data_IF_893076742018
#
_entry.id   IF_893076742018
#
_cell.length_a   1.000
_cell.length_b   1.000
_cell.length_c   1.000
_cell.angle_alpha   90.00
_cell.angle_beta   90.00
_cell.angle_gamma   90.00
#
_symmetry.space_group_name_H-M   'P 1'
#
loop_
_entity.id
_entity.type
_entity.pdbx_description
1 polymer ?
#
# COMPACT_ATOMS: atom_id res chain seq x y z
N UNK A 1 27.62 50.52 38.26
CA UNK A 1 27.29 49.36 37.51
C UNK A 1 26.19 48.42 37.60
N UNK A 2 25.51 48.59 38.62
CA UNK A 2 24.76 47.59 39.15
C UNK A 2 23.26 48.18 38.70
N UNK A 3 22.96 49.52 38.58
CA UNK A 3 21.56 50.17 38.36
C UNK A 3 21.31 49.97 36.57
N UNK A 4 22.28 50.30 35.76
CA UNK A 4 22.58 50.45 34.64
C UNK A 4 21.34 49.11 33.90
N UNK A 5 21.96 47.79 34.99
CA UNK A 5 21.76 46.34 34.63
C UNK A 5 20.27 46.11 34.76
N UNK A 6 19.62 46.36 36.11
CA UNK A 6 18.29 45.99 36.24
C UNK A 6 17.35 47.46 35.83
N UNK A 7 17.84 47.95 35.01
CA UNK A 7 16.85 49.02 34.20
C UNK A 7 16.68 48.62 33.24
N UNK A 8 17.96 48.16 32.33
CA UNK A 8 17.60 47.13 30.84
C UNK A 8 16.56 45.81 31.13
N UNK A 9 16.78 45.30 32.32
CA UNK A 9 16.09 44.13 32.57
C UNK A 9 14.57 44.30 32.96
N UNK A 10 14.45 45.31 33.05
CA UNK A 10 12.62 45.76 33.48
C UNK A 10 12.29 46.46 32.22
N UNK A 11 13.00 46.68 31.10
CA UNK A 11 12.30 47.88 30.33
C UNK A 11 12.11 46.57 28.90
N UNK A 12 13.08 45.48 29.10
CA UNK A 12 12.87 44.22 27.88
C UNK A 12 11.54 43.35 28.40
N UNK A 13 11.62 42.62 30.17
CA UNK A 13 10.04 42.60 30.73
C UNK A 13 8.63 43.09 30.23
N UNK A 14 8.95 44.66 29.73
CA UNK A 14 7.95 45.48 29.40
C UNK A 14 7.49 45.40 27.95
N UNK A 15 8.16 45.14 27.28
CA UNK A 15 8.24 45.26 25.92
C UNK A 15 7.94 43.62 25.59
N UNK A 16 8.30 42.79 26.20
CA UNK A 16 7.47 41.13 25.94
C UNK A 16 6.17 41.11 26.31
N UNK A 17 5.72 42.28 27.41
CA UNK A 17 4.40 42.05 27.76
C UNK A 17 3.40 42.89 26.82
N UNK A 18 4.17 43.76 26.36
CA UNK A 18 3.36 44.41 25.73
C UNK A 18 3.21 43.95 24.05
N UNK A 19 3.82 42.79 23.44
CA UNK A 19 3.77 42.39 22.37
C UNK A 19 2.72 40.95 22.16
N UNK A 20 2.82 40.38 23.81
CA UNK A 20 1.65 39.12 23.58
C UNK A 20 0.11 39.63 23.83
N UNK A 21 -0.26 40.87 23.42
CA UNK A 21 -1.50 41.53 23.69
C UNK A 21 -2.04 41.93 22.34
N UNK A 22 -1.35 41.69 20.92
CA UNK A 22 -1.55 41.86 19.87
C UNK A 22 -1.75 40.62 19.27
N UNK A 23 -2.96 39.94 19.35
CA UNK A 23 -2.93 38.73 18.81
C UNK A 23 -4.66 38.70 18.24
N UNK A 24 -4.87 38.77 17.19
CA UNK A 24 -6.34 39.51 16.80
C UNK A 24 -7.60 37.83 17.47
N UNK A 25 -8.02 37.80 18.11
CA UNK A 25 -8.87 36.89 18.34
C UNK A 25 -10.14 36.28 16.59
N UNK A 26 -9.56 35.26 15.97
CA UNK A 26 -10.35 35.07 15.08
C UNK A 26 -11.43 34.49 15.91
N UNK A 27 -12.50 34.84 15.85
CA UNK A 27 -13.52 34.24 15.80
C UNK A 27 -13.85 33.39 14.78
N UNK A 28 -13.83 31.85 14.97
CA UNK A 28 -14.20 30.65 14.03
C UNK A 28 -15.81 30.71 14.28
N UNK A 29 -16.04 30.90 12.82
CA UNK A 29 -17.64 30.92 12.08
C UNK A 29 -17.65 29.40 11.74
N UNK A 30 -18.32 28.56 12.71
CA UNK A 30 -18.52 27.78 12.45
C UNK A 30 -19.70 27.36 11.36
N UNK A 31 -19.12 27.23 10.32
CA UNK A 31 -20.15 26.85 8.86
C UNK A 31 -20.58 25.52 9.23
N UNK A 32 -21.97 25.21 10.09
CA UNK A 32 -22.92 23.94 10.02
C UNK A 32 -23.08 23.97 8.45
N UNK A 33 -22.86 22.80 8.19
CA UNK A 33 -23.14 22.02 6.98
C UNK A 33 -24.34 20.99 7.73
N UNK A 34 -25.83 21.41 6.89
CA UNK A 34 -26.44 20.48 7.70
C UNK A 34 -26.17 19.13 6.74
N UNK A 35 -25.47 18.15 6.93
CA UNK A 35 -26.41 16.87 6.40
C UNK A 35 -26.68 16.16 7.82
N UNK A 36 -28.26 15.89 7.83
CA UNK A 36 -29.01 14.64 7.98
C UNK A 36 -28.31 13.42 7.95
N UNK A 37 -28.19 12.72 9.65
CA UNK A 37 -27.24 11.48 9.71
C UNK A 37 -28.47 10.68 8.98
N UNK A 38 -27.99 9.49 8.77
CA UNK A 38 -28.54 8.61 8.08
C UNK A 38 -29.75 7.69 9.15
N UNK A 39 -30.74 8.11 8.53
CA UNK A 39 -31.91 7.33 9.61
C UNK A 39 -31.53 5.76 9.72
N UNK A 40 -31.37 5.42 10.96
CA UNK A 40 -31.42 4.15 11.44
C UNK A 40 -33.18 3.57 10.93
N UNK A 41 -33.23 2.86 10.84
CA UNK A 41 -34.48 2.26 10.12
C UNK A 41 -34.92 1.89 12.06
N UNK A 42 -36.02 2.85 12.25
CA UNK A 42 -36.87 2.34 13.67
C UNK A 42 -37.67 1.15 13.32
N UNK A 43 -37.49 -0.40 13.65
CA UNK A 43 -38.32 -1.63 13.66
C UNK A 43 -39.75 -0.63 14.43
N UNK A 44 -40.93 -0.10 13.58
CA UNK A 44 -42.51 -0.04 14.06
C UNK A 44 -42.67 -1.22 14.14
N UNK A 45 -43.27 -1.30 15.62
CA UNK A 45 -44.13 -3.05 16.07
C UNK A 45 -44.96 -2.59 15.11
N UNK A 46 -45.60 -3.45 13.77
CA UNK A 46 -46.89 -3.82 13.12
C UNK A 46 -47.52 -4.57 13.90
N UNK A 47 -48.65 -3.83 14.22
CA UNK A 47 -49.72 -4.69 14.89
C UNK A 47 -50.38 -5.91 13.86
N UNK A 48 -50.59 -6.82 14.41
CA UNK A 48 -51.30 -7.75 13.58
C UNK A 48 -52.16 -7.88 12.88
N UNK A 49 -52.58 -7.70 11.21
CA UNK A 49 -53.74 -7.61 10.52
C UNK A 49 -53.82 -6.22 9.28
N UNK A 50 -52.57 -6.00 8.70
CA UNK A 50 -52.99 -4.81 7.39
C UNK A 50 -51.94 -5.53 6.31
N UNK A 51 -52.03 -6.26 5.74
CA UNK A 51 -51.28 -6.79 4.36
C UNK A 51 -52.08 -5.40 3.50
N UNK A 52 -50.70 -5.01 3.21
CA UNK A 52 -50.10 -3.56 2.05
C UNK A 52 -50.03 -4.86 0.80
N UNK A 53 -50.83 -4.44 0.46
CA UNK A 53 -50.89 -4.87 -1.48
C UNK A 53 -49.71 -3.56 -2.00
N UNK A 54 -48.86 -4.31 -2.47
CA UNK A 54 -47.70 -3.70 -3.49
C UNK A 54 -48.36 -3.64 -4.68
N UNK A 55 -48.22 -1.75 -5.30
CA UNK A 55 -48.29 -1.06 -6.98
C UNK A 55 -47.61 -1.41 -7.37
N UNK A 56 -47.88 -1.42 -8.90
CA UNK A 56 -46.70 -0.87 -9.92
C UNK A 56 -46.48 0.68 -9.90
N UNK A 57 -45.91 1.64 -10.56
CA UNK A 57 -45.61 2.78 -10.74
C UNK A 57 -46.61 3.52 -11.70
N UNK A 58 -47.85 2.94 -11.98
CA UNK A 58 -48.91 3.60 -12.48
C UNK A 58 -49.53 3.88 -11.29
N UNK A 59 -49.92 3.12 -9.99
CA UNK A 59 -50.83 2.93 -8.90
C UNK A 59 -51.66 1.75 -9.28
N UNK A 60 -52.01 0.82 -9.94
CA UNK A 60 -52.50 -0.31 -10.30
C UNK A 60 -51.85 -1.45 -9.73
N UNK A 61 -52.83 -2.58 -8.88
CA UNK A 61 -52.49 -3.87 -7.73
C UNK A 61 -51.99 -4.74 -8.73
N UNK A 62 -50.33 -5.31 -8.60
CA UNK A 62 -49.99 -6.27 -9.37
C UNK A 62 -50.90 -7.68 -9.65
N UNK A 63 -50.46 -8.23 -10.76
CA UNK A 63 -51.11 -9.43 -10.26
C UNK A 63 -50.22 -10.56 -9.57
N UNK A 64 -50.64 -11.51 -8.62
CA UNK A 64 -50.85 -12.61 -7.69
C UNK A 64 -49.14 -13.53 -8.01
N UNK A 65 -49.45 -13.27 -9.49
CA UNK A 65 -48.22 -14.26 -9.48
C UNK A 65 -46.51 -13.82 -9.54
N UNK A 66 -46.58 -12.78 -9.59
CA UNK A 66 -45.51 -11.44 -10.24
C UNK A 66 -45.37 -10.80 -8.74
N UNK A 67 -45.68 -11.24 -7.61
CA UNK A 67 -44.79 -11.16 -6.30
C UNK A 67 -43.83 -11.94 -5.94
N UNK A 68 -42.66 -11.70 -6.41
CA UNK A 68 -41.52 -12.41 -5.92
C UNK A 68 -41.46 -12.44 -4.85
N UNK A 69 -41.90 -14.13 -4.02
CA UNK A 69 -41.55 -14.54 -3.01
C UNK A 69 -40.00 -14.74 -2.75
N UNK A 70 -39.11 -14.17 -1.99
CA UNK A 70 -37.87 -14.43 -1.56
C UNK A 70 -37.65 -15.95 -2.04
N UNK A 71 -37.36 -16.32 -2.89
CA UNK A 71 -36.86 -17.73 -3.16
C UNK A 71 -35.42 -17.76 -2.25
N UNK A 72 -35.62 -18.20 -0.87
CA UNK A 72 -34.68 -18.33 -0.30
C UNK A 72 -33.51 -19.28 -0.78
N UNK A 73 -33.28 -19.45 -2.00
CA UNK A 73 -31.61 -19.48 -2.79
C UNK A 73 -30.56 -19.35 -1.47
N UNK A 74 -30.21 -20.64 -1.04
CA UNK A 74 -28.90 -20.41 -0.36
C UNK A 74 -27.93 -19.72 -0.96
N UNK A 75 -27.53 -18.28 -1.14
CA UNK A 75 -26.85 -17.68 -1.35
C UNK A 75 -25.48 -18.45 -0.81
N UNK A 76 -24.59 -19.80 -1.93
CA UNK A 76 -24.17 -20.42 -1.71
C UNK A 76 -22.81 -19.47 -1.72
N UNK A 77 -22.08 -18.63 -1.19
CA UNK A 77 -21.05 -18.32 -0.79
C UNK A 77 -19.93 -19.04 -1.02
N UNK A 78 -19.55 -19.08 -2.22
CA UNK A 78 -18.56 -19.94 -2.97
C UNK A 78 -17.28 -19.16 -2.31
N UNK A 79 -16.47 -19.42 -1.46
CA UNK A 79 -15.10 -18.86 -1.36
C UNK A 79 -14.52 -19.73 -2.64
N UNK A 80 -14.47 -19.07 -3.43
CA UNK A 80 -13.16 -19.49 -4.67
C UNK A 80 -12.30 -19.30 -4.11
N UNK A 81 -11.42 -20.34 -3.83
CA UNK A 81 -9.79 -21.03 -3.17
C UNK A 81 -9.11 -20.35 -4.31
N UNK A 82 -9.60 -19.43 -5.30
CA UNK A 82 -8.54 -19.08 -6.31
C UNK A 82 -7.20 -18.63 -5.69
N UNK A 83 -6.14 -19.06 -6.55
CA UNK A 83 -5.07 -18.94 -6.39
C UNK A 83 -4.21 -17.31 -7.14
N UNK A 84 -4.18 -16.13 -7.02
CA UNK A 84 -3.91 -15.26 -8.84
C UNK A 84 -2.55 -15.72 -8.12
N UNK A 85 -1.91 -15.66 -9.72
CA UNK A 85 -0.42 -15.30 -9.55
C UNK A 85 -0.15 -14.50 -10.60
N UNK A 86 0.51 -13.22 -10.49
CA UNK A 86 0.70 -11.96 -11.48
C UNK A 86 2.47 -12.72 -11.80
N UNK A 87 2.29 -12.72 -13.46
CA UNK A 87 3.22 -12.59 -13.88
C UNK A 87 3.79 -12.12 -15.26
N UNK A 88 5.16 -11.88 -14.76
CA UNK A 88 5.81 -11.17 -15.93
C UNK A 88 6.75 -11.92 -16.37
N UNK A 89 6.60 -11.70 -18.02
CA UNK A 89 7.45 -12.82 -18.53
C UNK A 89 8.80 -11.56 -19.18
N UNK A 90 10.13 -11.88 -18.82
CA UNK A 90 11.49 -11.04 -19.19
C UNK A 90 12.50 -11.82 -20.12
N UNK A 91 12.59 -11.13 -21.63
CA UNK A 91 13.88 -12.16 -22.42
C UNK A 91 15.09 -12.02 -21.50
N UNK A 92 15.25 -13.18 -21.22
CA UNK A 92 16.98 -13.16 -20.46
C UNK A 92 18.34 -12.25 -21.21
N UNK A 93 18.13 -12.32 -22.59
CA UNK A 93 18.97 -11.66 -23.15
C UNK A 93 19.06 -10.45 -23.69
N UNK A 94 17.71 -9.89 -23.61
CA UNK A 94 17.59 -8.49 -23.86
C UNK A 94 16.83 -7.21 -22.88
N UNK A 95 16.25 -8.50 -21.96
CA UNK A 95 15.76 -7.66 -20.37
C UNK A 95 14.63 -7.21 -20.87
N UNK A 96 13.93 -7.24 -22.39
CA UNK A 96 12.54 -6.60 -23.12
C UNK A 96 11.65 -7.34 -22.66
N UNK A 97 10.44 -7.18 -22.07
CA UNK A 97 9.27 -7.45 -21.59
C UNK A 97 8.80 -8.20 -22.68
N UNK A 98 8.01 -8.89 -22.37
CA UNK A 98 7.27 -9.81 -23.28
C UNK A 98 5.65 -9.55 -23.60
N UNK A 99 5.03 -9.32 -24.30
CA UNK A 99 3.97 -8.67 -24.06
C UNK A 99 2.59 -9.33 -25.60
N UNK A 100 1.48 -9.47 -25.70
CA UNK A 100 1.26 -10.32 -26.31
C UNK A 100 0.50 -11.71 -26.38
N UNK A 101 1.20 -12.32 -25.34
CA UNK A 101 0.66 -13.69 -25.05
C UNK A 101 -0.44 -13.78 -24.27
N UNK A 102 -1.34 -14.87 -25.19
CA UNK A 102 -2.72 -15.48 -24.41
C UNK A 102 -2.17 -16.51 -23.55
N UNK A 103 -3.63 -16.81 -22.89
CA UNK A 103 -3.79 -17.92 -21.72
C UNK A 103 -2.63 -19.49 -22.30
N UNK A 104 -3.13 -19.43 -23.26
CA UNK A 104 -2.41 -20.97 -23.93
C UNK A 104 -0.70 -21.23 -23.86
N UNK A 105 -0.02 -19.97 -23.73
CA UNK A 105 1.14 -19.63 -23.90
C UNK A 105 1.75 -20.05 -22.27
N UNK A 106 1.03 -19.98 -21.60
CA UNK A 106 1.27 -20.16 -20.06
C UNK A 106 0.85 -21.70 -19.23
N UNK A 107 1.71 -22.22 -18.70
CA UNK A 107 1.32 -23.69 -17.50
C UNK A 107 1.49 -22.92 -16.16
N UNK A 108 1.05 -23.51 -15.34
CA UNK A 108 1.38 -23.40 -13.79
C UNK A 108 1.13 -24.80 -13.33
N UNK A 109 2.08 -24.69 -12.30
CA UNK A 109 2.72 -26.04 -11.60
C UNK A 109 2.28 -25.47 -10.39
N UNK A 110 1.82 -26.23 -9.26
CA UNK A 110 1.83 -26.49 -8.14
C UNK A 110 2.10 -27.87 -7.60
N UNK A 111 3.52 -27.20 -6.36
CA UNK A 111 4.40 -28.70 -6.31
C UNK A 111 4.43 -29.60 -6.95
N UNK A 112 4.67 -29.12 -8.29
CA UNK A 112 5.00 -30.14 -10.13
C UNK A 112 3.89 -30.39 -10.21
N UNK A 113 2.63 -30.10 -10.14
CA UNK A 113 1.51 -31.08 -10.91
C UNK A 113 0.65 -29.67 -11.30
N UNK A 114 0.43 -30.16 -12.67
CA UNK A 114 -0.01 -29.16 -13.41
C UNK A 114 -1.18 -29.38 -12.89
N UNK A 115 -1.44 -27.12 -13.19
CA UNK A 115 -2.81 -26.51 -13.09
C UNK A 115 -3.63 -26.53 -14.41
N UNK A 116 -4.57 -26.40 -14.36
CA UNK A 116 -5.76 -25.57 -15.31
C UNK A 116 -5.74 -23.93 -14.60
N UNK A 117 -5.40 -23.32 -15.73
CA UNK A 117 -6.08 -21.78 -15.59
C UNK A 117 -6.78 -21.66 -15.83
N UNK A 118 -7.62 -21.22 -14.47
CA UNK A 118 -9.29 -20.70 -14.70
C UNK A 118 -9.67 -19.14 -15.02
N UNK A 119 -8.71 -18.50 -14.70
CA UNK A 119 -8.78 -16.74 -14.87
C UNK A 119 -7.77 -16.38 -15.59
N UNK A 120 -7.73 -15.42 -16.49
CA UNK A 120 -6.53 -14.99 -17.46
C UNK A 120 -7.16 -13.83 -17.71
N UNK A 121 -6.12 -12.74 -17.42
CA UNK A 121 -6.54 -11.29 -17.35
C UNK A 121 -4.51 -10.70 -18.28
N UNK A 122 -5.12 -9.76 -19.28
CA UNK A 122 -3.25 -9.53 -20.14
C UNK A 122 -3.31 -8.28 -19.71
N UNK A 123 -2.43 -7.34 -19.60
CA UNK A 123 -1.57 -6.21 -19.08
C UNK A 123 -2.33 -4.94 -18.69
N UNK A 124 -3.66 -4.82 -19.68
CA UNK A 124 -4.21 -3.72 -20.23
C UNK A 124 -4.88 -3.08 -19.39
N UNK A 125 -5.79 -4.22 -18.20
CA UNK A 125 -6.15 -4.00 -17.10
C UNK A 125 -6.04 -2.57 -16.06
N UNK A 126 -6.92 -1.87 -15.38
CA UNK A 126 -6.71 -1.41 -14.60
C UNK A 126 -5.96 -1.29 -12.87
N UNK A 127 -5.20 -0.58 -12.45
CA UNK A 127 -4.63 -1.01 -11.48
C UNK A 127 -5.30 -0.64 -10.06
N UNK A 128 -5.21 -1.12 -9.05
CA UNK A 128 -5.57 -0.26 -7.72
C UNK A 128 -4.11 -0.60 -6.92
N UNK A 129 -3.24 0.76 -6.67
CA UNK A 129 -2.02 0.50 -5.92
C UNK A 129 -2.56 1.29 -4.77
N UNK A 130 -1.82 0.13 -4.06
CA UNK A 130 -1.31 1.10 -2.40
C UNK A 130 -0.52 1.98 -2.29
N UNK A 131 -0.05 2.85 -2.34
CA UNK A 131 1.48 3.17 -2.08
C UNK A 131 1.28 3.93 -0.17
N UNK A 132 2.74 3.13 -0.19
CA UNK A 132 3.41 2.87 1.42
C UNK A 132 4.26 3.54 1.51
N UNK A 133 4.69 4.77 2.62
CA UNK A 133 5.81 5.55 2.03
C UNK A 133 6.08 5.78 3.92
N UNK A 134 7.73 5.34 4.08
CA UNK A 134 8.36 5.53 5.25
C UNK A 134 8.65 6.92 5.63
N UNK A 135 7.62 7.63 6.82
CA UNK A 135 7.72 9.02 6.62
C UNK A 135 7.99 9.34 8.47
N UNK A 136 9.16 8.47 8.46
CA UNK A 136 9.86 8.77 9.99
C UNK A 136 11.09 9.92 10.17
N UNK A 137 11.65 10.41 11.42
CA UNK A 137 13.00 10.84 11.19
C UNK A 137 13.84 9.77 10.94
N UNK A 138 13.99 8.31 10.82
CA UNK A 138 15.41 7.84 10.68
C UNK A 138 15.10 7.70 9.30
N UNK A 139 13.82 7.48 8.55
CA UNK A 139 14.31 7.50 6.73
C UNK A 139 14.95 9.07 6.50
N UNK A 140 14.86 9.97 6.94
CA UNK A 140 15.15 11.58 6.96
C UNK A 140 16.27 11.69 7.40
N UNK A 141 16.84 10.50 8.40
CA UNK A 141 18.44 11.10 8.99
C UNK A 141 19.41 10.05 8.46
N UNK A 142 18.90 8.88 7.43
CA UNK A 142 19.52 8.26 6.99
C UNK A 142 19.56 8.01 5.26
N UNK A 143 18.53 9.21 5.01
CA UNK A 143 18.29 9.35 3.59
C UNK A 143 19.43 9.96 3.02
N UNK A 144 19.41 10.33 1.41
CA UNK A 144 20.45 10.90 0.57
C UNK A 144 20.93 12.20 0.80
N UNK A 145 19.42 12.77 1.03
CA UNK A 145 19.34 14.53 0.91
C UNK A 145 20.11 14.96 2.65
N UNK A 146 19.33 13.92 3.41
CA UNK A 146 19.74 14.49 4.80
C UNK A 146 21.38 14.29 5.21
N UNK A 147 22.12 13.46 4.24
CA UNK A 147 23.40 13.45 4.18
C UNK A 147 24.13 14.63 4.03
N UNK A 148 23.70 15.66 2.89
CA UNK A 148 24.44 16.30 2.61
C UNK A 148 24.30 18.13 3.60
N UNK A 149 23.15 17.95 4.29
CA UNK A 149 22.52 18.97 5.51
C UNK A 149 22.27 20.63 4.37
N UNK A 150 21.78 20.44 3.17
CA UNK A 150 22.06 21.55 2.17
C UNK A 150 20.31 21.14 1.92
N UNK A 151 19.63 19.78 1.49
CA UNK A 151 18.37 19.83 0.85
C UNK A 151 17.38 18.97 1.83
N UNK A 152 16.77 19.25 1.78
CA UNK A 152 14.94 19.00 2.64
C UNK A 152 15.44 17.06 2.48
N UNK A 153 15.61 16.48 3.69
CA UNK A 153 15.71 15.46 3.67
C UNK A 153 14.20 14.51 3.28
N UNK A 154 13.21 14.49 3.14
CA UNK A 154 11.95 13.98 3.13
C UNK A 154 11.94 13.84 1.71
N UNK A 155 12.61 14.48 0.91
CA UNK A 155 12.51 14.75 -0.34
C UNK A 155 12.76 13.32 -1.18
N UNK A 156 13.22 11.85 -0.15
CA UNK A 156 13.56 11.14 -0.94
C UNK A 156 12.48 10.44 -0.74
N UNK A 157 11.57 10.52 0.33
CA UNK A 157 10.85 9.80 0.18
C UNK A 157 9.38 10.72 -0.56
N UNK A 158 9.52 11.87 -0.41
CA UNK A 158 8.00 12.55 -1.25
C UNK A 158 8.28 12.69 -2.67
N UNK A 159 9.67 12.79 -3.34
CA UNK A 159 9.48 12.89 -4.39
C UNK A 159 9.22 11.21 -5.59
N UNK A 160 9.78 10.33 -5.38
CA UNK A 160 8.97 9.02 -5.89
C UNK A 160 7.76 9.25 -5.79
N UNK A 161 7.51 9.04 -4.26
CA UNK A 161 5.67 9.09 -4.00
C UNK A 161 5.08 10.15 -5.08
N UNK A 162 5.27 11.46 -5.19
CA UNK A 162 4.71 12.04 -6.13
C UNK A 162 4.67 12.28 -7.50
N UNK A 163 6.03 11.32 -8.02
CA UNK A 163 5.65 10.93 -9.19
C UNK A 163 5.29 9.95 -9.48
N UNK A 164 5.42 9.15 -9.00
CA UNK A 164 4.66 7.90 -9.11
C UNK A 164 3.07 8.26 -8.93
N UNK A 165 2.22 8.45 -7.81
CA UNK A 165 1.22 9.04 -7.98
C UNK A 165 0.18 9.39 -9.19
N UNK A 166 1.09 10.51 -9.74
CA UNK A 166 0.34 11.44 -10.33
C UNK A 166 1.05 10.46 -12.01
N UNK A 167 1.48 9.79 -11.70
CA UNK A 167 1.29 9.53 -13.55
C UNK A 167 0.65 8.04 -13.29
N UNK A 168 0.12 7.27 -12.35
CA UNK A 168 -0.43 6.20 -11.85
C UNK A 168 -2.20 6.65 -12.21
N UNK A 169 -2.25 8.00 -11.59
CA UNK A 169 -3.48 8.39 -11.83
C UNK A 169 -4.04 8.91 -13.27
N UNK A 170 -3.12 9.65 -13.89
CA UNK A 170 -3.06 10.28 -15.28
C UNK A 170 -3.22 9.08 -16.11
N UNK A 171 -2.93 7.80 -16.04
CA UNK A 171 -3.20 6.70 -16.41
C UNK A 171 -4.64 6.39 -16.38
N UNK A 172 -5.53 6.56 -15.07
CA UNK A 172 -6.75 6.45 -14.65
C UNK A 172 -6.86 5.06 -13.63
N UNK A 173 -5.42 4.99 -13.13
CA UNK A 173 -5.38 3.37 -12.23
C UNK A 173 -6.10 4.40 -10.73
N UNK A 174 -6.19 3.77 -9.82
CA UNK A 174 -6.70 4.29 -8.39
C UNK A 174 -5.84 3.84 -7.32
N UNK A 175 -5.16 5.12 -6.98
CA UNK A 175 -3.80 4.98 -5.38
C UNK A 175 -4.61 5.07 -4.24
N UNK A 176 -4.63 4.53 -2.97
CA UNK A 176 -4.79 4.68 -1.36
C UNK A 176 -2.89 5.36 -0.80
N UNK A 177 -2.78 6.22 -0.40
CA UNK A 177 -1.47 6.23 0.58
C UNK A 177 -1.64 6.21 1.97
N UNK A 178 -0.41 4.93 2.36
CA UNK A 178 -0.15 5.22 3.82
C UNK A 178 1.24 5.86 4.43
N UNK A 179 0.99 6.99 4.88
CA UNK A 179 2.12 7.06 5.62
C UNK A 179 2.61 6.46 6.70
N UNK A 180 3.97 5.64 7.43
CA UNK A 180 4.27 5.16 8.61
C UNK A 180 5.58 5.62 9.00
N UNK A 181 5.09 5.73 10.33
CA UNK A 181 6.84 6.44 11.73
C UNK A 181 6.27 4.68 12.56
N UNK A 182 6.06 5.22 13.34
CA UNK A 182 5.65 4.83 14.79
C UNK A 182 4.43 3.76 14.84
N UNK A 183 3.40 4.72 13.76
CA UNK A 183 2.18 4.49 13.29
C UNK A 183 1.92 4.47 11.55
N UNK A 184 1.30 3.32 11.66
CA UNK A 184 0.60 3.36 10.00
C UNK A 184 -0.79 4.28 9.64
N UNK A 185 -0.01 5.16 9.15
CA UNK A 185 -1.59 6.33 9.04
C UNK A 185 -1.88 6.75 7.78
N UNK A 186 -3.09 5.79 7.43
CA UNK A 186 -3.96 6.37 6.02
C UNK A 186 -3.79 7.72 5.76
N UNK A 187 -3.55 7.71 4.66
CA UNK A 187 -3.44 9.74 4.51
C UNK A 187 -4.74 10.01 3.16
N UNK A 188 -5.01 9.02 2.40
CA UNK A 188 -5.99 8.77 1.43
C UNK A 188 -6.43 7.39 0.80
N UNK A 189 -7.72 6.86 1.05
CA UNK A 189 -8.62 5.88 0.44
C UNK A 189 -8.31 6.07 -1.12
N UNK A 190 -8.44 4.83 -2.12
CA UNK A 190 -8.67 4.95 -3.55
C UNK A 190 -9.29 6.06 -3.80
N UNK A 191 -8.36 6.03 -4.62
CA UNK A 191 -8.79 7.80 -5.66
C UNK A 191 -7.88 7.78 -6.75
N UNK A 192 -8.61 8.07 -7.92
CA UNK A 192 -7.62 8.54 -9.14
C UNK A 192 -8.17 9.73 -10.00
N UNK A 193 -8.25 10.96 -8.35
CA UNK A 193 -8.51 12.25 -8.59
C UNK A 193 -7.53 13.06 -8.33
N UNK A 194 -6.93 13.57 -9.20
CA UNK A 194 -5.25 14.11 -9.39
C UNK A 194 -5.27 15.04 -8.35
N UNK A 195 -6.23 16.20 -8.05
CA UNK A 195 -6.70 16.98 -7.05
C UNK A 195 -6.49 16.24 -5.76
N UNK A 196 -6.95 14.86 -5.28
CA UNK A 196 -6.53 14.58 -4.26
C UNK A 196 -5.09 14.17 -3.79
N UNK A 197 -4.67 13.31 -5.01
CA UNK A 197 -2.79 13.39 -4.92
C UNK A 197 -2.16 14.41 -4.75
N UNK A 198 -2.79 15.93 -5.39
CA UNK A 198 -2.09 16.77 -5.03
C UNK A 198 -2.22 17.16 -3.18
N UNK A 199 -3.18 16.98 -2.65
CA UNK A 199 -3.27 17.32 -1.49
C UNK A 199 -2.43 16.32 -0.45
N UNK A 200 -2.11 15.47 -1.12
CA UNK A 200 -1.63 14.14 -0.24
C UNK A 200 -0.11 14.45 -0.05
N UNK A 201 0.43 15.17 -1.33
CA UNK A 201 1.78 15.43 -1.28
C UNK A 201 2.20 16.82 -1.08
N UNK A 202 0.63 18.26 -0.77
CA UNK A 202 1.04 18.81 0.06
C UNK A 202 1.19 18.87 1.63
N UNK A 203 0.34 17.67 1.85
CA UNK A 203 0.36 17.54 3.66
C UNK A 203 1.47 16.67 3.89
N UNK A 204 2.13 15.99 2.62
CA UNK A 204 3.48 15.56 3.07
C UNK A 204 4.53 16.39 3.31
N UNK A 205 4.51 17.54 2.04
CA UNK A 205 5.53 18.06 1.80
C UNK A 205 5.20 19.64 3.37
N UNK A 206 4.21 19.86 4.01
CA UNK A 206 4.15 20.78 5.07
C UNK A 206 4.17 20.43 6.67
N UNK A 207 4.45 19.15 6.35
CA UNK A 207 4.50 18.16 7.56
C UNK A 207 6.28 17.49 7.64
N UNK A 208 6.57 17.78 9.43
CA UNK A 208 8.37 16.61 9.46
C UNK A 208 7.50 15.35 9.90
N UNK A 209 8.38 14.32 9.60
CA UNK A 209 8.43 13.31 10.70
C UNK A 209 7.83 13.50 12.38
N UNK A 210 7.22 13.04 12.48
CA UNK A 210 6.94 13.45 14.36
C UNK A 210 8.11 12.38 14.83
N UNK A 211 8.03 10.95 14.72
CA UNK A 211 9.09 10.37 15.52
C UNK A 211 10.27 9.40 14.57
N UNK A 212 11.11 9.15 15.60
CA UNK A 212 11.89 7.90 15.00
C UNK A 212 11.99 7.15 14.65
N UNK A 213 10.67 6.12 15.14
CA UNK A 213 10.42 4.87 15.01
C UNK A 213 9.99 4.62 13.38
N UNK A 214 10.05 3.24 13.14
CA UNK A 214 9.37 3.14 12.13
C UNK A 214 8.67 1.38 12.61
N UNK A 215 7.21 1.54 12.06
CA UNK A 215 6.90 0.17 11.84
C UNK A 215 6.36 -0.16 10.33
N UNK A 216 7.62 -0.71 10.16
CA UNK A 216 7.32 -1.25 8.05
C UNK A 216 5.97 -2.61 8.04
N UNK A 217 6.37 -3.64 9.24
CA UNK A 217 5.91 -4.78 9.00
C UNK A 217 4.19 -4.84 9.54
N UNK A 218 3.84 -3.77 10.45
CA UNK A 218 2.52 -3.23 10.59
C UNK A 218 1.82 -2.27 9.46
N UNK A 219 2.87 -1.71 9.12
CA UNK A 219 2.23 -0.71 7.77
C UNK A 219 2.09 -1.81 6.37
N UNK A 220 2.92 -2.90 6.53
CA UNK A 220 2.44 -3.88 5.21
C UNK A 220 1.42 -4.48 5.84
N UNK A 221 1.16 -5.06 6.77
CA UNK A 221 -0.35 -6.35 7.47
C UNK A 221 -1.25 -4.71 6.82
N UNK A 222 -1.46 -3.62 7.57
CA UNK A 222 -2.53 -2.70 7.37
C UNK A 222 -2.79 -2.26 6.03
N UNK A 223 -2.13 -2.45 5.20
CA UNK A 223 -2.18 -2.25 3.39
C UNK A 223 -2.97 -3.40 2.90
N UNK A 224 -2.07 -4.72 3.37
CA UNK A 224 -2.40 -6.16 2.63
C UNK A 224 -3.92 -6.51 3.08
N UNK A 225 -4.10 -6.74 4.41
CA UNK A 225 -5.08 -7.63 5.19
C UNK A 225 -5.99 -6.94 6.01
N UNK A 226 -5.56 -5.51 6.41
CA UNK A 226 -6.86 -4.41 6.83
C UNK A 226 -6.62 -4.63 8.52
N UNK A 227 -6.92 -4.11 9.12
CA UNK A 227 -7.49 -3.65 10.51
C UNK A 227 -7.53 -2.64 10.77
N UNK A 228 -7.98 -2.43 12.35
CA UNK A 228 -7.90 -0.82 13.00
C UNK A 228 -6.94 -0.11 12.70
N UNK A 229 -7.10 0.82 12.51
CA UNK A 229 -6.16 2.15 11.71
C UNK A 229 -6.74 3.60 12.41
N UNK A 230 -5.95 4.23 12.05
CA UNK A 230 -6.19 5.87 12.24
C UNK A 230 -6.94 6.28 11.04
N UNK A 231 -8.18 7.11 11.35
CA UNK A 231 -8.86 7.59 10.17
C UNK A 231 -8.06 7.67 9.33
N UNK A 232 -8.94 8.32 7.88
CA UNK A 232 -8.50 8.44 6.59
C UNK A 232 -7.74 9.76 6.94
N UNK A 233 -6.68 10.56 6.86
CA UNK A 233 -6.54 11.74 7.15
C UNK A 233 -6.91 12.71 6.67
N UNK A 234 -6.96 12.95 4.81
CA UNK A 234 -8.01 13.76 3.66
C UNK A 234 -9.48 13.19 4.16
N UNK A 235 -10.06 12.33 4.92
CA UNK A 235 -11.56 12.39 4.94
C UNK A 235 -12.25 13.28 6.04
N UNK A 236 -11.41 14.16 6.56
CA UNK A 236 -11.89 14.59 8.28
C UNK A 236 -13.03 13.79 8.79
N UNK A 237 -12.58 12.60 9.44
CA UNK A 237 -13.79 12.04 9.49
C UNK A 237 -13.85 12.68 11.27
N UNK A 238 -14.96 12.26 11.86
CA UNK A 238 -14.88 12.62 13.35
C UNK A 238 -14.48 11.67 14.26
N UNK A 239 -14.54 10.06 13.68
CA UNK A 239 -13.68 9.12 14.83
C UNK A 239 -12.13 8.86 13.79
N UNK A 240 -11.57 8.88 15.64
CA UNK A 240 -10.27 9.01 15.34
C UNK A 240 -9.80 7.60 14.87
N UNK A 241 -10.45 6.66 14.50
CA UNK A 241 -10.42 5.08 14.85
C UNK A 241 -10.71 4.63 13.46
N UNK A 242 -10.38 4.36 12.25
CA UNK A 242 -11.36 3.63 11.61
C UNK A 242 -10.47 1.78 10.74
N UNK A 243 -11.56 0.97 11.12
CA UNK A 243 -11.39 -0.36 10.01
C UNK A 243 -11.33 -0.17 8.46
N UNK A 244 -9.71 -0.62 8.57
CA UNK A 244 -9.37 -0.48 6.92
C UNK A 244 -9.49 -1.43 6.38
N UNK A 245 -10.06 -2.04 5.12
CA UNK A 245 -10.10 -3.00 4.53
C UNK A 245 -8.50 -3.02 3.65
N UNK A 246 -8.34 -4.31 4.05
CA UNK A 246 -7.17 -4.45 3.44
C UNK A 246 -7.03 -4.58 1.68
N UNK A 247 -6.00 -4.25 1.18
CA UNK A 247 -6.27 -4.76 -0.80
C UNK A 247 -6.45 -6.21 -0.73
N UNK A 248 -6.27 -7.30 0.20
CA UNK A 248 -6.85 -8.26 -0.35
C UNK A 248 -8.36 -8.70 -0.35
N UNK A 249 -9.13 -7.45 -0.08
CA UNK A 249 -10.34 -7.68 0.05
C UNK A 249 -10.98 -6.48 -1.38
N UNK A 250 -10.45 -5.85 -1.69
CA UNK A 250 -10.57 -5.14 -2.90
C UNK A 250 -10.84 -5.68 -4.48
N UNK A 251 -11.47 -5.78 -5.44
CA UNK A 251 -12.24 -6.71 -5.57
C UNK A 251 -12.15 -5.61 -7.54
N UNK A 252 -11.79 -6.69 -8.63
CA UNK A 252 -12.79 -5.84 -9.62
C UNK A 252 -11.36 -5.61 -10.51
N UNK A 253 -9.92 -5.63 -10.07
CA UNK A 253 -8.96 -5.05 -10.58
C UNK A 253 -7.54 -5.77 -10.30
N UNK A 254 -6.21 -5.31 -10.55
CA UNK A 254 -5.05 -5.89 -10.50
C UNK A 254 -4.88 -5.45 -9.53
N UNK A 255 -4.03 -5.85 -8.65
CA UNK A 255 -3.60 -5.27 -7.01
C UNK A 255 -2.33 -5.05 -7.44
N UNK A 256 -1.66 -3.98 -6.60
CA UNK A 256 0.11 -4.09 -6.38
C UNK A 256 0.70 -2.88 -5.32
N UNK A 257 1.48 -3.23 -4.88
CA UNK A 257 1.84 -2.09 -3.10
C UNK A 257 3.24 -1.87 -4.30
N UNK A 258 3.29 -0.07 -4.19
CA UNK A 258 4.40 0.61 -3.95
C UNK A 258 5.31 0.94 -2.86
N UNK A 259 5.99 0.68 -2.32
CA UNK A 259 6.29 1.09 -1.26
C UNK A 259 7.96 1.45 -1.12
N UNK A 260 7.73 2.84 -0.58
CA UNK A 260 9.34 3.51 -0.48
C UNK A 260 9.76 3.80 0.58
N UNK A 261 10.68 3.19 1.36
CA UNK A 261 11.17 2.41 2.85
C UNK A 261 12.78 2.05 2.50
N UNK A 262 13.49 2.52 3.87
CA UNK A 262 14.59 2.42 4.33
C UNK A 262 14.73 0.50 4.32
N UNK A 263 13.87 0.36 4.67
CA UNK A 263 13.28 -1.23 5.57
C UNK A 263 14.12 -1.72 6.98
N UNK A 264 14.27 -0.49 7.32
CA UNK A 264 14.83 -0.95 9.03
C UNK A 264 13.19 -0.80 9.63
N UNK A 265 12.79 -1.35 10.19
CA UNK A 265 11.83 -2.22 11.36
C UNK A 265 12.06 -1.79 12.60
N UNK A 266 11.33 -0.46 13.54
CA UNK A 266 12.28 -0.89 14.93
C UNK A 266 10.80 -0.63 16.01
N UNK A 267 9.95 -0.73 15.38
CA UNK A 267 8.43 -0.19 16.65
C UNK A 267 7.60 -1.48 15.74
N UNK A 268 7.40 -2.24 14.98
CA UNK A 268 6.14 -3.27 14.46
C UNK A 268 5.77 -4.18 15.41
N UNK A 269 4.52 -4.26 15.96
CA UNK A 269 3.70 -5.43 16.65
C UNK A 269 3.90 -6.55 16.05
N UNK A 270 4.04 -6.85 14.89
CA UNK A 270 4.17 -8.07 14.44
C UNK A 270 5.85 -8.14 14.03
N UNK A 271 6.48 -9.46 14.12
CA UNK A 271 7.84 -9.89 13.74
C UNK A 271 7.94 -9.77 12.05
N UNK A 272 9.19 -10.33 11.53
CA UNK A 272 9.72 -10.32 10.32
C UNK A 272 8.96 -11.47 9.58
N UNK A 273 9.42 -12.65 10.17
CA UNK A 273 8.46 -13.66 9.81
C UNK A 273 6.96 -14.04 9.36
N UNK A 274 6.06 -12.95 10.54
CA UNK A 274 4.73 -13.21 10.48
C UNK A 274 4.29 -12.18 9.30
N UNK A 275 5.44 -10.68 8.93
CA UNK A 275 4.67 -9.86 8.08
C UNK A 275 5.27 -10.20 6.61
N UNK A 276 6.29 -11.10 6.24
CA UNK A 276 6.71 -12.20 5.14
C UNK A 276 5.55 -13.28 5.03
N UNK A 277 5.10 -13.71 5.89
CA UNK A 277 4.06 -14.75 5.45
C UNK A 277 2.30 -13.98 5.59
N UNK A 278 2.00 -12.95 5.83
CA UNK A 278 1.35 -12.04 5.34
C UNK A 278 0.90 -11.40 3.88
N UNK A 279 2.37 -11.01 3.38
CA UNK A 279 2.82 -10.84 2.36
C UNK A 279 2.52 -12.09 1.28
N UNK A 280 3.32 -13.48 1.66
CA UNK A 280 2.91 -14.45 0.65
C UNK A 280 1.51 -14.77 0.42
N UNK A 281 0.92 -14.46 1.52
CA UNK A 281 -0.62 -14.97 1.86
C UNK A 281 -1.20 -14.29 1.08
N UNK A 282 -1.18 -12.83 0.71
CA UNK A 282 -1.85 -11.92 0.17
C UNK A 282 -1.30 -11.96 -1.74
N UNK A 283 -0.78 -12.22 -1.98
CA UNK A 283 -0.18 -12.50 -3.33
C UNK A 283 -0.20 -11.66 -4.02
N UNK A 284 -0.19 -10.56 -3.18
CA UNK A 284 0.30 -9.36 -4.32
C UNK A 284 1.15 -8.49 -4.54
N UNK A 285 2.12 -8.43 -5.80
CA UNK A 285 3.22 -8.06 -5.71
C UNK A 285 3.35 -6.77 -5.25
N UNK A 286 5.07 -6.94 -4.59
CA UNK A 286 5.60 -5.07 -3.68
C UNK A 286 6.31 -4.67 -4.86
N UNK A 287 6.73 -3.66 -4.96
CA UNK A 287 7.19 -3.04 -5.82
C UNK A 287 7.86 -1.98 -4.80
N UNK A 288 9.23 -2.26 -4.58
CA UNK A 288 10.10 -1.59 -3.56
C UNK A 288 11.26 -0.40 -3.80
N UNK A 289 11.33 1.10 -3.87
CA UNK A 289 12.12 1.56 -3.72
C UNK A 289 12.67 1.67 -2.34
N UNK A 290 14.15 1.43 -2.06
CA UNK A 290 15.35 1.31 -1.61
C UNK A 290 15.54 2.78 -1.03
N UNK A 291 15.27 3.33 0.04
CA UNK A 291 15.96 4.44 0.77
C UNK A 291 17.23 4.48 1.87
N UNK A 292 18.46 4.78 1.89
CA UNK A 292 18.92 5.06 2.89
C UNK A 292 20.41 4.27 2.22
N UNK A 293 19.97 3.45 1.12
CA UNK A 293 21.23 2.87 0.42
C UNK A 293 22.18 3.73 -0.17
N UNK A 294 22.15 4.88 -0.98
CA UNK A 294 23.07 5.74 -0.85
C UNK A 294 23.84 6.18 0.59
N UNK A 295 23.68 6.53 1.68
CA UNK A 295 23.61 6.39 3.04
C UNK A 295 24.41 5.45 3.72
N UNK A 296 24.05 4.18 3.68
CA UNK A 296 24.75 2.79 3.55
C UNK A 296 26.00 2.84 2.90
N UNK A 297 26.02 2.76 1.12
CA UNK A 297 27.30 3.13 0.16
C UNK A 297 28.06 4.13 0.50
N UNK A 298 27.96 5.25 1.34
CA UNK A 298 28.58 6.17 1.82
C UNK A 298 29.52 5.78 2.76
N UNK A 299 28.64 5.46 3.77
CA UNK A 299 29.39 5.65 5.42
C UNK A 299 29.18 4.07 6.02
N UNK A 300 28.74 3.02 5.41
CA UNK A 300 28.78 1.40 5.66
C UNK A 300 30.06 1.45 6.36
N UNK A 301 31.11 1.39 5.49
CA UNK A 301 32.67 0.89 6.56
C UNK A 301 33.29 1.51 7.42
N UNK A 302 32.60 2.76 8.14
CA UNK A 302 32.71 3.56 9.08
C UNK A 302 31.47 3.43 10.17
N UNK A 303 30.57 2.58 9.96
CA UNK A 303 29.82 2.42 11.12
C UNK A 303 30.31 0.89 11.81
N UNK A 304 29.52 1.20 12.76
CA UNK A 304 29.78 0.22 13.96
C UNK A 304 29.09 -1.52 13.44
N UNK A 305 29.42 -2.72 13.69
CA UNK A 305 28.74 -3.38 12.98
C UNK A 305 27.40 -3.83 13.50
N UNK A 306 27.30 -3.57 14.72
CA UNK A 306 25.84 -3.58 15.77
C UNK A 306 25.29 -2.43 16.03
N UNK A 307 24.17 -1.93 16.10
CA UNK A 307 23.64 -0.99 17.00
C UNK A 307 24.36 -0.65 18.53
N UNK A 308 23.98 0.89 18.02
CA UNK A 308 24.65 1.68 19.27
C UNK A 308 23.65 1.56 20.64
N UNK A 309 24.18 1.89 21.59
CA UNK A 309 23.54 2.02 22.62
C UNK A 309 22.52 2.65 22.92
N UNK A 310 22.76 4.39 22.02
CA UNK A 310 21.70 5.21 21.72
C UNK A 310 20.78 4.92 20.89
N UNK A 311 20.46 3.82 20.58
CA UNK A 311 19.58 3.57 19.68
C UNK A 311 19.79 3.53 17.60
N UNK A 312 21.07 4.06 17.60
CA UNK A 312 21.52 4.34 15.74
C UNK A 312 21.46 2.82 15.50
N UNK A 313 21.03 2.75 14.13
CA UNK A 313 21.12 1.82 13.71
C UNK A 313 22.47 1.40 13.03
N UNK A 314 23.13 -0.20 13.38
CA UNK A 314 24.51 -0.78 12.61
C UNK A 314 24.77 -1.00 11.45
N UNK A 315 25.99 -1.36 11.10
CA UNK A 315 25.81 -1.97 10.00
C UNK A 315 24.96 -2.85 9.62
N UNK A 316 24.80 -4.15 10.67
CA UNK A 316 23.68 -5.32 10.38
C UNK A 316 22.68 -5.13 10.23
N UNK A 317 21.97 -3.80 10.88
CA UNK A 317 20.33 -4.03 10.95
C UNK A 317 19.92 -2.92 9.40
N UNK A 318 20.88 -2.54 8.61
CA UNK A 318 20.81 -1.77 6.56
C UNK A 318 20.96 -3.29 6.36
N UNK A 319 21.70 -4.34 6.40
CA UNK A 319 21.95 -6.09 5.61
C UNK A 319 20.34 -6.33 6.26
N UNK A 320 20.14 -6.33 6.82
CA UNK A 320 18.92 -6.80 7.22
C UNK A 320 17.55 -6.19 6.92
N UNK A 321 17.38 -4.65 7.04
CA UNK A 321 16.87 -3.97 6.20
C UNK A 321 16.97 -4.26 4.77
N UNK A 322 18.32 -4.32 4.08
CA UNK A 322 18.05 -4.62 2.24
C UNK A 322 17.48 -5.88 2.20
N UNK A 323 17.80 -6.89 3.02
CA UNK A 323 17.37 -8.24 2.83
C UNK A 323 16.06 -8.65 2.73
N UNK A 324 15.33 -7.58 4.10
CA UNK A 324 13.93 -7.64 4.36
C UNK A 324 12.86 -7.51 2.84
N UNK A 325 13.47 -6.01 2.55
CA UNK A 325 12.94 -5.60 0.85
C UNK A 325 12.86 -6.53 0.26
N UNK A 326 14.41 -7.02 -0.50
CA UNK A 326 14.55 -7.68 -1.28
C UNK A 326 13.40 -8.97 -1.05
N UNK A 327 13.79 -9.69 0.03
CA UNK A 327 12.83 -10.73 -0.13
C UNK A 327 11.09 -10.57 -0.16
N UNK A 328 10.54 -9.49 0.62
CA UNK A 328 9.19 -9.03 0.40
C UNK A 328 9.24 -8.91 -1.37
N UNK A 329 9.79 -7.95 -1.80
CA UNK A 329 9.75 -8.26 -3.34
C UNK A 329 9.78 -9.40 -4.35
N UNK A 330 10.88 -9.95 -4.06
CA UNK A 330 10.88 -11.24 -4.87
C UNK A 330 9.65 -12.30 -4.50
N UNK A 331 9.38 -12.72 -3.13
CA UNK A 331 8.51 -13.33 -2.82
C UNK A 331 7.25 -13.12 -3.27
N UNK A 332 6.62 -12.08 -3.51
CA UNK A 332 5.48 -11.23 -3.92
C UNK A 332 5.09 -11.70 -5.44
N UNK A 333 6.77 -11.85 -6.00
CA UNK A 333 6.48 -11.05 -7.34
C UNK A 333 6.45 -9.63 -7.97
N UNK A 334 6.81 -9.31 -7.25
CA UNK A 334 7.59 -7.60 -7.32
C UNK A 334 8.57 -7.57 -7.72
N UNK A 335 9.68 -6.41 -7.60
CA UNK A 335 10.64 -5.76 -7.84
C UNK A 335 11.39 -4.74 -6.70
N UNK A 336 12.93 -5.03 -6.25
CA UNK A 336 13.41 -4.17 -5.75
C UNK A 336 14.62 -3.37 -6.15
N UNK A 337 14.59 -1.99 -5.85
CA UNK A 337 15.27 -1.08 -6.73
C UNK A 337 16.08 -0.69 -5.56
N UNK A 338 17.15 -0.62 -4.96
CA UNK A 338 17.92 -0.06 -4.09
C UNK A 338 18.46 1.38 -4.51
N UNK A 339 17.92 2.57 -4.55
CA UNK A 339 18.71 3.72 -4.71
C UNK A 339 19.87 3.79 -4.05
N UNK A 340 21.25 4.28 -5.06
CA UNK A 340 22.52 4.44 -4.61
C UNK A 340 22.71 5.94 -5.07
N UNK A 341 22.10 6.00 -6.43
CA UNK A 341 22.41 7.75 -6.29
C UNK A 341 21.34 8.52 -7.21
N UNK A 342 21.65 9.49 -6.99
CA UNK A 342 19.97 10.41 -7.46
C UNK A 342 19.32 10.06 -8.91
N UNK A 343 20.40 10.08 -9.90
CA UNK A 343 19.72 9.82 -11.08
C UNK A 343 19.49 8.40 -11.33
N UNK A 344 19.44 7.17 -10.49
CA UNK A 344 18.92 6.02 -10.84
C UNK A 344 17.00 6.05 -10.35
N UNK A 345 17.28 6.98 -9.55
CA UNK A 345 14.87 7.40 -9.43
C UNK A 345 14.50 7.19 -10.78
N UNK A 346 14.21 8.01 -11.51
CA UNK A 346 13.88 7.91 -12.54
C UNK A 346 13.87 6.60 -13.65
N UNK A 347 14.56 5.88 -13.53
CA UNK A 347 14.71 4.44 -14.21
C UNK A 347 14.44 3.46 -13.65
N UNK A 348 14.33 3.75 -12.14
CA UNK A 348 13.63 2.99 -11.20
C UNK A 348 12.09 3.15 -11.09
N UNK A 349 11.76 4.08 -11.36
CA UNK A 349 9.96 4.58 -11.40
C UNK A 349 9.78 4.28 -12.86
N UNK A 350 10.46 4.45 -13.60
CA UNK A 350 9.94 3.91 -15.35
C UNK A 350 10.22 2.17 -15.60
N UNK A 351 10.85 2.02 -14.47
CA UNK A 351 11.40 -0.16 -14.67
C UNK A 351 9.77 -0.41 -13.66
N UNK A 352 9.59 -0.18 -12.87
CA UNK A 352 8.44 -0.07 -11.67
C UNK A 352 7.00 -0.40 -12.46
N UNK A 353 6.99 0.94 -13.17
CA UNK A 353 5.57 0.97 -13.69
C UNK A 353 5.51 -0.14 -15.36
N UNK A 354 6.69 -0.20 -16.55
CA UNK A 354 7.11 -1.25 -17.11
C UNK A 354 6.60 -2.86 -16.33
N UNK A 355 6.85 -3.13 -15.19
CA UNK A 355 6.37 -5.03 -14.73
C UNK A 355 5.17 -4.31 -14.26
N UNK A 356 4.94 -3.63 -13.57
CA UNK A 356 3.77 -3.55 -13.34
C UNK A 356 2.31 -3.25 -14.51
N UNK A 357 2.31 -2.85 -15.11
CA UNK A 357 1.62 -2.58 -16.57
C UNK A 357 1.48 -4.30 -17.18
N UNK A 358 3.05 -4.38 -17.42
CA UNK A 358 3.12 -5.64 -18.70
C UNK A 358 3.01 -6.97 -17.74
N UNK A 359 2.58 -7.15 -16.20
CA UNK A 359 1.95 -8.45 -15.26
C UNK A 359 0.67 -8.72 -16.66
N UNK A 360 0.61 -10.74 -16.42
CA UNK A 360 -0.36 -11.57 -16.99
C UNK A 360 -0.81 -11.37 -15.45
N UNK A 361 -2.42 -11.99 -15.59
CA UNK A 361 -3.10 -12.68 -14.31
C UNK A 361 -3.22 -13.66 -14.44
N UNK A 362 -2.87 -14.38 -13.74
CA UNK A 362 -3.27 -16.30 -14.01
C UNK A 362 -4.34 -16.77 -12.47
N UNK A 363 -5.33 -17.39 -12.69
CA UNK A 363 -5.79 -17.71 -11.81
C UNK A 363 -6.13 -19.17 -11.83
N UNK A 364 -5.79 -19.67 -10.97
CA UNK A 364 -6.31 -21.74 -10.84
C UNK A 364 -6.87 -21.27 -9.68
N UNK A 365 -7.45 -23.07 -9.40
CA UNK A 365 -8.47 -23.40 -8.30
C UNK A 365 -7.48 -24.75 -7.58
N UNK A 366 -6.59 -24.43 -6.52
CA UNK A 366 -6.15 -25.08 -5.93
C UNK A 366 -6.65 -26.73 -5.31
N UNK A 367 -8.24 -26.53 -5.60
CA UNK A 367 -8.81 -27.47 -4.94
C UNK A 367 -9.43 -27.50 -3.27
N UNK A 368 -9.52 -28.04 -2.86
CA UNK A 368 -10.34 -28.38 -1.52
C UNK A 368 -8.43 -27.89 -0.16
N UNK A 369 -7.90 -27.82 -0.44
CA UNK A 369 -6.62 -27.48 0.20
C UNK A 369 -6.45 -26.81 1.28
N UNK A 370 -6.56 -27.30 2.16
CA UNK A 370 -6.95 -26.57 3.65
C UNK A 370 -5.93 -27.37 4.56
N UNK A 371 -4.68 -27.78 3.99
CA UNK A 371 -3.97 -28.19 4.68
C UNK A 371 -2.54 -27.47 5.61
N UNK A 372 -2.97 -26.17 5.63
CA UNK A 372 -2.32 -24.76 6.54
C UNK A 372 -0.41 -25.16 5.74
N UNK A 373 -0.08 -25.66 5.08
CA UNK A 373 0.88 -25.69 4.08
C UNK A 373 1.33 -24.41 3.38
N UNK A 374 2.74 -24.45 3.39
CA UNK A 374 3.17 -24.11 1.85
C UNK A 374 3.20 -24.46 0.57
N UNK A 375 2.81 -24.09 -0.44
CA UNK A 375 2.77 -25.13 -1.59
C UNK A 375 3.77 -23.74 -2.59
N UNK A 376 4.52 -24.54 -3.61
CA UNK A 376 5.35 -24.18 -4.30
C UNK A 376 4.32 -23.77 -6.04
N UNK A 377 4.81 -23.03 -5.81
CA UNK A 377 4.57 -22.42 -7.18
C UNK A 377 5.24 -22.08 -8.74
N UNK A 378 5.10 -22.67 -9.84
CA UNK A 378 6.27 -22.50 -11.10
C UNK A 378 5.46 -22.34 -12.24
N UNK A 379 5.70 -20.82 -12.75
CA UNK A 379 5.05 -20.08 -14.01
C UNK A 379 5.77 -20.74 -15.13
N UNK A 380 5.05 -21.61 -16.27
CA UNK A 380 6.40 -21.92 -17.37
C UNK A 380 5.92 -21.32 -18.72
N UNK A 381 6.40 -20.59 -19.56
CA UNK A 381 5.73 -19.90 -20.83
C UNK A 381 6.23 -20.80 -22.07
N UNK A 382 5.72 -20.94 -22.89
CA UNK A 382 6.00 -20.95 -24.04
C UNK A 382 5.51 -20.30 -24.77
N UNK A 383 6.48 -18.96 -25.76
CA UNK A 383 6.17 -17.83 -26.84
C UNK A 383 6.32 -17.94 -27.98
N UNK A 384 6.78 -19.10 -28.34
CA UNK A 384 6.29 -19.52 -29.50
C UNK A 384 5.05 -20.04 -30.38
N UNK A 385 4.76 -20.82 -29.19
CA UNK A 385 3.48 -22.09 -29.66
C UNK A 385 4.14 -23.03 -29.92
N UNK A 386 5.30 -23.55 -29.87
CA UNK A 386 5.83 -24.96 -30.43
C UNK A 386 5.20 -26.21 -29.60
N UNK A 387 4.84 -25.71 -28.64
CA UNK A 387 4.33 -27.02 -28.00
C UNK A 387 5.82 -26.48 -26.48
N UNK A 388 6.98 -26.85 -26.17
CA UNK A 388 8.02 -26.72 -25.36
C UNK A 388 8.11 -25.59 -24.41
N UNK A 389 8.57 -25.26 -23.07
CA UNK A 389 8.66 -24.05 -22.02
C UNK A 389 9.76 -23.62 -22.60
N UNK A 390 9.69 -22.08 -22.67
CA UNK A 390 11.20 -21.30 -23.06
C UNK A 390 12.12 -21.54 -22.28
N UNK A 391 13.67 -21.84 -22.53
CA UNK A 391 14.46 -21.15 -21.12
C UNK A 391 14.88 -19.95 -21.47
N UNK A 392 14.48 -19.48 -22.55
CA UNK A 392 15.44 -17.79 -23.19
C UNK A 392 14.62 -16.78 -22.33
N UNK A 393 13.28 -17.50 -21.31
CA UNK A 393 12.66 -16.48 -21.10
C UNK A 393 12.54 -16.40 -19.10
N UNK A 394 12.91 -15.72 -18.26
CA UNK A 394 12.72 -15.48 -17.35
C UNK A 394 10.98 -15.11 -16.54
N UNK A 395 10.74 -15.64 -15.50
CA UNK A 395 9.16 -15.66 -15.22
C UNK A 395 9.21 -14.93 -14.23
N UNK A 396 8.86 -13.70 -13.56
CA UNK A 396 9.17 -12.99 -12.41
C UNK A 396 7.64 -13.12 -11.89
N UNK A 397 7.17 -13.75 -10.91
CA UNK A 397 5.90 -14.46 -9.78
C UNK A 397 6.05 -14.50 -8.81
N UNK A 398 5.66 -14.56 -8.17
CA UNK A 398 5.31 -15.27 -6.55
C UNK A 398 5.54 -16.57 -6.76
N UNK A 399 6.47 -17.17 -5.79
CA UNK A 399 6.89 -18.17 -5.47
C UNK A 399 6.10 -19.45 -4.98
N UNK A 400 5.53 -18.85 -3.97
CA UNK A 400 4.57 -19.55 -3.08
C UNK A 400 3.38 -19.09 -2.96
N UNK A 401 2.20 -20.14 -2.38
CA UNK A 401 1.13 -19.72 -1.34
C UNK A 401 1.09 -20.69 -0.39
N UNK A 402 0.43 -20.16 0.75
CA UNK A 402 0.41 -21.00 2.02
C UNK A 402 -1.56 -21.34 1.83
N UNK A 403 -1.84 -22.53 1.94
CA UNK A 403 -3.32 -22.73 2.11
C UNK A 403 -3.54 -22.65 3.32
N UNK A 404 -5.26 -21.88 3.20
CA UNK A 404 -5.52 -21.97 4.68
C UNK A 404 -5.45 -22.88 5.06
N UNK A 405 -5.77 -22.65 6.90
CA UNK A 405 -5.45 -23.98 8.12
C UNK A 405 -7.46 -24.01 8.18
N UNK A 406 -7.98 -25.14 7.95
CA UNK A 406 -9.55 -25.77 8.95
C UNK A 406 -9.27 -25.29 9.64
#
# INVERSE_FOLDING_TARGET
MRSLFVRRLLVLTAVCAMLLSIVPRRSFVAAQSRRQPPTTPQKKNQRPGEEKQQTDEQGEPLPPDIVNKPTEGEVVKVKSNLVNVEATVINKKTHQLVTGLKKENFAIFEDGVKQEITNFSTPEAKLNVAVILEFSQLSSRFGYYGSNGMDDPRREVILPAALFMRDAVSRGDYISCIAYDMRATPLTDFTNDPARVDQVISLLSRNWPAFNEANLYDALKLTLVGGRADSVVLEDSKESKADYAGLVSVEGRRRAVFLISSGIDTFSKINYDTARKIAQNAGIPIYIIGTANMYFKKYGDSMTPTDSIAGDPGRMTFYQAQNALQTFAKETGGAYYPITFEGELSSALNSINALMRNQYSLGYNPGDKHDGKQHKIIVKVDVDGDGQYDDAYEIQHRRFYNAPKQ
#
